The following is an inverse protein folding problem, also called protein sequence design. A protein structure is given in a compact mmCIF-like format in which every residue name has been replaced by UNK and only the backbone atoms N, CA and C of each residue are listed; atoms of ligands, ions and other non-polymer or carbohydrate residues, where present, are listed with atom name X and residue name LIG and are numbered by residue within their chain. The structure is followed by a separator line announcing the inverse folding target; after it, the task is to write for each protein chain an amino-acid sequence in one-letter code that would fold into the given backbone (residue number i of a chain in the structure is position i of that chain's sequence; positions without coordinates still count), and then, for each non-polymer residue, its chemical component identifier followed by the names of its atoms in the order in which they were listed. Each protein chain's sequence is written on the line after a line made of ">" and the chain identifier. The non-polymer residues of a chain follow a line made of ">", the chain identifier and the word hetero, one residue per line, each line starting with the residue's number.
data_IF_439954533171
#
_entry.id   IF_439954533171
#
_cell.length_a   1.000
_cell.length_b   1.000
_cell.length_c   1.000
_cell.angle_alpha   90.00
_cell.angle_beta   90.00
_cell.angle_gamma   90.00
#
_symmetry.space_group_name_H-M   'P 1'
#
loop_
_entity.id
_entity.type
_entity.pdbx_description
1 polymer ?
#
# COMPACT_ATOMS: atom_id res chain seq x y z
N UNK A 1 10.57 -19.76 -48.82
CA UNK A 1 9.98 -18.55 -48.41
C UNK A 1 9.96 -18.38 -46.84
N UNK A 2 10.50 -17.69 -46.46
CA UNK A 2 10.67 -17.44 -44.70
C UNK A 2 10.15 -16.52 -44.52
N UNK A 3 9.02 -16.17 -43.82
CA UNK A 3 8.45 -15.07 -43.61
C UNK A 3 9.42 -14.18 -42.53
N UNK A 4 10.09 -13.02 -42.52
CA UNK A 4 10.93 -12.03 -41.60
C UNK A 4 10.06 -11.78 -40.41
N UNK A 5 8.87 -11.86 -40.55
CA UNK A 5 8.22 -10.95 -39.10
C UNK A 5 8.16 -12.15 -37.61
N UNK A 6 8.58 -13.71 -37.82
CA UNK A 6 8.63 -14.02 -36.76
C UNK A 6 9.84 -13.78 -35.87
N UNK A 7 10.74 -12.69 -35.91
CA UNK A 7 12.29 -12.60 -35.51
C UNK A 7 11.90 -11.37 -34.25
N UNK A 8 10.93 -10.67 -34.41
CA UNK A 8 10.28 -9.16 -33.72
C UNK A 8 9.53 -9.17 -32.60
N UNK A 9 8.68 -10.48 -32.42
CA UNK A 9 7.80 -10.74 -31.83
C UNK A 9 8.14 -10.63 -30.10
N UNK A 10 9.46 -11.21 -29.71
CA UNK A 10 10.43 -11.64 -28.46
C UNK A 10 10.51 -10.76 -27.85
N UNK A 11 11.39 -9.58 -28.52
CA UNK A 11 11.95 -8.33 -28.25
C UNK A 11 11.10 -7.39 -27.47
N UNK A 12 10.26 -7.02 -28.71
CA UNK A 12 8.86 -6.28 -28.25
C UNK A 12 8.31 -6.38 -26.74
N UNK A 13 7.70 -7.71 -26.80
CA UNK A 13 7.57 -8.74 -25.69
C UNK A 13 8.03 -8.18 -23.79
N UNK A 14 9.13 -8.09 -24.18
CA UNK A 14 10.18 -7.64 -23.35
C UNK A 14 10.31 -6.55 -22.34
N UNK A 15 10.22 -5.12 -23.84
CA UNK A 15 10.18 -3.81 -23.58
C UNK A 15 9.06 -3.20 -22.66
N UNK A 16 7.95 -4.58 -23.28
CA UNK A 16 6.00 -3.95 -22.70
C UNK A 16 6.44 -3.87 -21.43
N UNK A 17 6.32 -5.64 -21.19
CA UNK A 17 5.87 -5.91 -19.66
C UNK A 17 6.78 -5.23 -18.71
N UNK A 18 7.96 -5.17 -18.58
CA UNK A 18 8.73 -4.47 -17.93
C UNK A 18 8.21 -3.08 -17.94
N UNK A 19 7.73 -2.00 -19.07
CA UNK A 19 6.87 -0.84 -18.49
C UNK A 19 5.74 -0.78 -18.02
N UNK A 20 4.90 -1.99 -18.44
CA UNK A 20 3.74 -2.07 -17.40
C UNK A 20 3.56 -2.40 -16.29
N UNK A 21 4.79 -3.06 -15.85
CA UNK A 21 5.05 -3.79 -14.85
C UNK A 21 5.24 -2.16 -13.65
N UNK A 22 6.57 -1.78 -14.32
CA UNK A 22 6.63 -0.45 -13.38
C UNK A 22 5.65 0.65 -13.72
N UNK A 23 5.34 0.74 -14.54
CA UNK A 23 3.50 1.81 -14.58
C UNK A 23 2.74 1.53 -13.81
N UNK A 24 2.42 0.09 -13.25
CA UNK A 24 1.63 -0.74 -12.20
C UNK A 24 2.23 -0.05 -10.88
N UNK A 25 3.47 -0.37 -10.58
CA UNK A 25 4.01 -0.59 -9.53
C UNK A 25 3.81 1.30 -9.05
N UNK A 26 3.99 1.99 -9.75
CA UNK A 26 3.92 3.38 -9.49
C UNK A 26 2.54 4.13 -9.48
N UNK A 27 1.47 3.51 -10.08
CA UNK A 27 -0.08 3.96 -9.77
C UNK A 27 -0.32 3.54 -8.70
N UNK A 28 -0.41 2.24 -8.20
CA UNK A 28 -0.53 1.50 -6.32
C UNK A 28 0.30 2.70 -5.39
N UNK A 29 1.53 3.20 -6.23
CA UNK A 29 2.18 3.94 -4.74
C UNK A 29 1.78 5.34 -4.99
N UNK A 30 0.95 6.35 -5.79
CA UNK A 30 1.05 7.27 -6.31
C UNK A 30 -1.08 7.29 -6.09
N UNK A 31 -1.34 6.62 -5.09
CA UNK A 31 -2.81 7.35 -4.60
C UNK A 31 -2.89 8.04 -3.44
N UNK A 32 -2.43 8.89 -3.80
CA UNK A 32 -2.74 10.63 -3.22
C UNK A 32 -3.12 10.79 -3.63
N UNK A 33 -4.70 10.31 -2.64
CA UNK A 33 -6.07 10.88 -2.71
C UNK A 33 -5.73 12.55 -2.13
N UNK A 34 -5.88 13.19 -3.39
CA UNK A 34 -5.95 14.98 -2.99
C UNK A 34 -7.79 14.86 -2.14
N UNK A 35 -7.59 14.02 -0.97
CA UNK A 35 -9.41 14.42 -0.35
C UNK A 35 -9.15 16.24 0.06
N UNK A 36 -10.29 16.73 -0.22
CA UNK A 36 -10.43 17.71 0.06
C UNK A 36 -9.92 18.23 2.11
N UNK A 37 -9.18 18.66 2.09
CA UNK A 37 -8.82 18.88 3.12
C UNK A 37 -9.85 19.89 4.50
N UNK A 38 -10.81 19.22 5.00
CA UNK A 38 -11.89 19.65 5.68
C UNK A 38 -10.75 19.77 7.22
N UNK A 39 -10.22 21.64 7.06
CA UNK A 39 -9.60 21.96 8.34
C UNK A 39 -10.64 22.73 9.61
N UNK A 40 -10.25 21.39 10.63
CA UNK A 40 -11.21 21.81 12.01
C UNK A 40 -10.24 22.60 13.13
N UNK A 41 -10.79 23.96 13.52
CA UNK A 41 -10.17 24.58 14.33
C UNK A 41 -10.64 24.11 15.46
N UNK A 42 -9.62 23.13 17.38
CA UNK A 42 -10.31 23.16 18.04
C UNK A 42 -9.78 23.85 19.23
N UNK A 43 -10.11 23.83 20.53
CA UNK A 43 -9.40 24.33 21.42
C UNK A 43 -9.00 23.14 22.45
N UNK A 44 -7.66 23.26 22.65
CA UNK A 44 -7.07 21.95 23.42
C UNK A 44 -7.91 22.30 25.33
N UNK A 45 -7.45 21.25 25.52
CA UNK A 45 -8.31 21.09 26.77
C UNK A 45 -6.92 20.49 28.00
N UNK A 46 -7.71 19.74 29.28
CA UNK A 46 -6.96 19.12 30.16
C UNK A 46 -7.75 17.77 30.42
N UNK A 47 -6.98 16.65 30.32
CA UNK A 47 -7.72 15.36 30.88
C UNK A 47 -6.29 14.99 31.22
N UNK A 48 -6.49 14.94 33.23
CA UNK A 48 -6.32 14.76 33.90
C UNK A 48 -5.17 15.39 34.33
N UNK A 49 -3.85 15.15 33.86
CA UNK A 49 -2.51 15.66 34.08
C UNK A 49 -1.99 15.73 32.71
N UNK A 50 -2.89 15.39 31.87
CA UNK A 50 -2.16 15.28 30.08
C UNK A 50 -2.99 16.61 30.01
N UNK A 51 -2.12 17.30 28.48
CA UNK A 51 -3.09 17.67 27.59
C UNK A 51 -3.98 17.24 26.29
N UNK A 52 -5.09 17.59 25.94
CA UNK A 52 -5.24 16.79 24.91
C UNK A 52 -6.53 17.82 23.88
N UNK A 53 -6.74 17.06 22.82
CA UNK A 53 -7.09 17.98 21.50
C UNK A 53 -8.83 17.02 21.24
N UNK A 54 -9.89 17.69 20.78
CA UNK A 54 -10.93 17.01 20.28
C UNK A 54 -10.75 16.14 18.95
N UNK A 55 -10.72 15.54 18.26
CA UNK A 55 -10.79 15.20 16.80
C UNK A 55 -12.02 14.74 16.87
N UNK A 56 -12.90 15.44 15.56
CA UNK A 56 -14.37 15.83 14.72
C UNK A 56 -14.34 14.01 14.36
N UNK A 57 -15.62 14.24 14.45
CA UNK A 57 -16.04 13.04 14.21
C UNK A 57 -15.78 12.31 12.73
N UNK A 58 -15.83 13.11 12.19
CA UNK A 58 -15.75 13.18 10.39
C UNK A 58 -13.47 12.60 10.08
N UNK A 59 -13.06 13.18 11.44
CA UNK A 59 -11.77 13.09 11.21
C UNK A 59 -11.31 11.75 12.40
N UNK A 60 -12.04 11.29 12.91
CA UNK A 60 -12.05 10.06 13.39
C UNK A 60 -11.68 8.92 12.77
N UNK A 61 -10.78 7.96 13.23
CA UNK A 61 -10.79 6.34 12.85
C UNK A 61 -11.65 5.68 13.53
N UNK A 62 -11.88 4.97 12.31
CA UNK A 62 -13.07 4.06 12.49
C UNK A 62 -13.19 3.38 13.96
N UNK A 63 -11.95 2.83 14.16
CA UNK A 63 -11.89 1.89 15.31
C UNK A 63 -11.36 3.03 16.35
N UNK A 64 -11.67 2.51 17.84
CA UNK A 64 -11.13 3.50 18.69
C UNK A 64 -10.13 2.68 19.74
N UNK A 65 -9.70 0.63 19.25
CA UNK A 65 -8.34 0.37 19.65
C UNK A 65 -7.42 -0.12 18.69
N UNK A 66 -7.12 1.36 18.26
CA UNK A 66 -5.78 1.82 17.56
C UNK A 66 -4.76 2.52 18.68
N UNK A 67 -3.15 1.90 18.25
CA UNK A 67 -1.88 2.34 18.75
C UNK A 67 -2.22 3.64 17.92
N UNK A 68 -1.69 4.68 18.54
CA UNK A 68 -1.11 5.84 17.73
C UNK A 68 -0.06 6.75 17.84
N UNK A 69 1.02 6.87 17.52
CA UNK A 69 2.24 7.41 17.55
C UNK A 69 1.96 8.84 17.26
N UNK A 70 3.06 9.94 18.26
CA UNK A 70 2.81 11.12 18.23
C UNK A 70 4.35 11.34 18.26
N UNK A 71 4.52 12.80 17.23
CA UNK A 71 5.51 13.16 17.15
C UNK A 71 5.55 14.93 17.12
N UNK A 72 6.61 15.17 17.46
CA UNK A 72 6.93 16.81 17.56
C UNK A 72 7.72 17.47 16.26
N UNK A 73 6.89 18.10 15.18
CA UNK A 73 7.88 18.60 14.02
C UNK A 73 7.83 20.42 14.38
N UNK A 74 9.28 20.62 15.19
CA UNK A 74 8.95 22.57 15.33
C UNK A 74 7.29 22.48 16.24
N UNK A 75 6.59 23.60 15.28
CA UNK A 75 5.39 24.02 15.93
C UNK A 75 4.33 22.74 16.10
N UNK A 76 4.40 21.99 14.58
CA UNK A 76 3.45 21.05 14.53
C UNK A 76 3.34 19.88 15.31
N UNK A 77 2.46 19.15 16.07
CA UNK A 77 1.79 17.94 16.74
C UNK A 77 1.91 16.93 15.28
N UNK A 78 2.18 16.12 14.91
CA UNK A 78 2.13 14.77 13.41
C UNK A 78 1.24 13.86 14.99
N UNK A 79 -0.14 13.35 14.47
CA UNK A 79 -0.48 12.28 14.73
C UNK A 79 -0.74 11.01 13.60
N UNK A 80 -0.33 10.13 13.86
CA UNK A 80 0.04 8.73 12.79
C UNK A 80 -0.56 7.53 13.48
N UNK A 81 -1.13 6.52 12.91
CA UNK A 81 -1.42 5.09 13.23
C UNK A 81 -0.16 4.32 13.23
N UNK A 82 0.13 3.95 14.63
CA UNK A 82 1.27 2.74 14.71
C UNK A 82 1.29 1.78 14.04
N UNK A 83 2.62 2.21 13.13
CA UNK A 83 3.16 1.33 11.82
C UNK A 83 3.25 -0.35 12.94
N UNK A 84 2.03 -1.27 12.40
CA UNK A 84 2.59 -2.91 13.26
C UNK A 84 3.75 -3.33 12.14
N UNK A 85 4.94 -3.46 13.37
CA UNK A 85 6.21 -3.78 12.42
C UNK A 85 5.83 -5.49 11.94
N UNK A 86 6.61 -6.24 10.67
CA UNK A 86 6.39 -6.81 10.03
C UNK A 86 7.33 -8.38 11.40
N UNK A 87 7.45 -7.59 12.35
CA UNK A 87 8.25 -8.60 13.54
C UNK A 87 7.98 -10.11 12.67
N UNK A 88 8.74 -10.80 12.83
CA UNK A 88 8.34 -12.12 13.00
C UNK A 88 7.82 -12.68 11.56
N UNK A 89 7.77 -11.96 10.50
CA UNK A 89 6.91 -12.28 9.33
C UNK A 89 8.01 -13.34 8.66
N UNK A 90 9.32 -13.08 8.41
CA UNK A 90 9.84 -14.11 8.61
C UNK A 90 10.30 -15.40 9.00
N UNK A 91 10.03 -15.41 10.73
CA UNK A 91 9.86 -16.24 11.20
C UNK A 91 8.73 -17.39 10.58
N UNK A 92 7.45 -16.92 10.39
CA UNK A 92 6.57 -17.13 9.77
C UNK A 92 7.11 -18.17 7.92
N UNK A 93 7.72 -17.49 7.32
CA UNK A 93 8.47 -17.90 5.82
C UNK A 93 9.10 -19.05 6.21
N UNK A 94 9.98 -19.26 7.27
CA UNK A 94 11.07 -19.96 7.65
C UNK A 94 9.85 -21.52 8.06
N UNK A 95 8.60 -21.64 8.13
CA UNK A 95 8.32 -22.84 8.59
C UNK A 95 7.37 -23.62 6.89
N UNK A 96 8.00 -22.81 5.74
CA UNK A 96 7.39 -23.34 4.52
C UNK A 96 7.99 -24.54 4.95
N UNK A 97 8.22 -25.72 4.17
CA UNK A 97 8.64 -26.98 3.88
C UNK A 97 9.24 -26.86 2.70
N UNK A 98 10.28 -27.88 2.25
CA UNK A 98 11.43 -27.41 1.54
C UNK A 98 10.72 -28.13 0.18
N UNK A 99 9.51 -28.14 -0.29
CA UNK A 99 8.81 -28.07 -1.38
C UNK A 99 7.74 -26.97 -1.59
N UNK A 100 7.36 -26.49 -0.34
CA UNK A 100 6.85 -25.49 -0.77
C UNK A 100 7.39 -24.61 -2.38
N UNK A 101 6.22 -24.30 -2.91
CA UNK A 101 6.95 -23.60 -3.79
C UNK A 101 7.38 -24.39 -5.13
N UNK A 102 7.53 -25.29 -4.85
CA UNK A 102 8.81 -26.01 -6.11
C UNK A 102 8.52 -26.29 -7.24
N UNK A 103 7.22 -26.24 -7.49
CA UNK A 103 6.67 -25.86 -8.71
C UNK A 103 6.50 -24.63 -9.73
N UNK A 104 6.48 -23.82 -8.49
CA UNK A 104 6.88 -22.69 -9.09
C UNK A 104 5.46 -22.01 -8.74
N UNK A 105 4.75 -20.84 -9.23
CA UNK A 105 3.19 -20.26 -9.59
C UNK A 105 3.20 -20.80 -10.78
N UNK A 106 1.96 -21.75 -10.86
CA UNK A 106 1.80 -22.38 -12.27
C UNK A 106 1.33 -21.49 -13.16
N UNK A 107 0.76 -21.74 -14.68
CA UNK A 107 0.19 -20.98 -15.33
C UNK A 107 -0.80 -20.02 -15.00
N UNK A 108 -0.97 -18.82 -15.11
CA UNK A 108 -2.41 -18.49 -15.29
C UNK A 108 -2.98 -18.08 -16.10
N UNK A 109 -3.91 -18.73 -17.01
CA UNK A 109 -4.46 -17.76 -18.22
C UNK A 109 -5.38 -17.18 -17.61
N UNK A 110 -5.33 -15.36 -18.24
CA UNK A 110 -6.40 -14.78 -17.43
C UNK A 110 -7.35 -14.70 -18.83
N UNK A 111 -8.37 -15.17 -18.50
CA UNK A 111 -9.64 -15.34 -19.31
C UNK A 111 -9.81 -13.98 -19.64
N UNK A 112 -9.93 -13.32 -20.93
CA UNK A 112 -11.09 -12.20 -21.28
C UNK A 112 -12.24 -12.01 -20.63
N UNK A 113 -12.63 -10.60 -20.35
CA UNK A 113 -13.40 -10.64 -19.50
C UNK A 113 -14.94 -9.29 -20.66
N UNK A 114 -15.78 -10.72 -20.40
CA UNK A 114 -16.83 -10.35 -21.17
C UNK A 114 -17.43 -8.51 -20.81
N UNK A 115 -16.75 -7.73 -21.93
CA UNK A 115 -18.01 -6.09 -21.67
C UNK A 115 -19.17 -6.15 -21.33
N UNK A 116 -19.14 -5.18 -20.16
CA UNK A 116 -20.81 -5.05 -20.13
C UNK A 116 -20.49 -3.52 -20.94
#
# INVERSE_FOLDING_TARGET
>A
MHDPLEAWSAVAAHVHTRIYIKRWIVYSTSKVHTSETTMHTTRVFKNGNSQAVRIPADLAYDRSDIDIEIERVGDEIRIRPMRRPLTGVLKKFAKFGPDFMAEGRGEQEQAEREGL
#
